data_IF_441300155310
#
_entry.id   IF_441300155310
#
_cell.length_a   1.000
_cell.length_b   1.000
_cell.length_c   1.000
_cell.angle_alpha   90.00
_cell.angle_beta   90.00
_cell.angle_gamma   90.00
#
_symmetry.space_group_name_H-M   'P 1'
#
loop_
_entity.id
_entity.type
_entity.pdbx_description
1 polymer ?
#
# COMPACT_ATOMS: atom_id res chain seq x y z
N UNK A 1 -9.01 -12.22 34.11
CA UNK A 1 -10.00 -11.23 33.02
C UNK A 1 -9.22 -9.40 33.10
N UNK A 2 -8.28 -9.32 32.48
CA UNK A 2 -7.52 -8.47 32.22
C UNK A 2 -7.79 -7.47 31.14
N UNK A 3 -8.43 -6.36 31.85
CA UNK A 3 -8.52 -5.52 30.53
C UNK A 3 -7.06 -4.50 29.82
N UNK A 4 -7.23 -3.88 28.87
CA UNK A 4 -6.64 -2.85 28.67
C UNK A 4 -6.11 -2.91 26.85
N UNK A 5 -7.17 -2.50 26.05
CA UNK A 5 -6.96 -2.40 24.79
C UNK A 5 -8.18 -2.14 23.89
N UNK A 6 -8.14 -0.72 23.83
CA UNK A 6 -8.96 -0.08 22.71
C UNK A 6 -9.79 1.20 23.33
N UNK A 7 -9.69 2.33 22.76
CA UNK A 7 -10.68 3.94 22.33
C UNK A 7 -10.03 4.52 23.45
N UNK A 8 -9.04 5.11 23.66
CA UNK A 8 -8.92 6.26 23.74
C UNK A 8 -7.54 7.14 23.18
N UNK A 9 -7.25 7.43 22.23
CA UNK A 9 -6.34 7.66 21.56
C UNK A 9 -5.91 7.26 19.97
N UNK A 10 -6.72 6.79 19.29
CA UNK A 10 -6.29 6.13 17.69
C UNK A 10 -6.68 7.43 17.10
N UNK A 11 -5.40 7.81 16.14
CA UNK A 11 -5.45 8.89 15.30
C UNK A 11 -7.01 8.35 14.35
N UNK A 12 -7.50 9.61 14.11
CA UNK A 12 -8.84 9.53 13.53
C UNK A 12 -8.95 9.03 12.15
N UNK A 13 -7.94 9.52 11.27
CA UNK A 13 -7.39 9.16 10.22
C UNK A 13 -7.45 7.28 9.96
N UNK A 14 -6.60 7.17 11.36
CA UNK A 14 -5.85 5.55 10.82
C UNK A 14 -6.97 4.58 11.39
N UNK A 15 -7.95 4.91 12.67
CA UNK A 15 -8.88 4.26 12.34
C UNK A 15 -9.51 4.66 11.15
N UNK A 16 -10.48 5.39 10.33
CA UNK A 16 -10.47 5.61 9.32
C UNK A 16 -10.16 4.41 8.12
N UNK A 17 -9.23 4.84 8.24
CA UNK A 17 -8.21 3.85 7.37
C UNK A 17 -8.78 2.04 7.27
N UNK A 18 -8.06 2.20 8.43
CA UNK A 18 -8.43 0.76 9.01
C UNK A 18 -9.88 0.06 9.23
N UNK A 19 -10.81 0.74 9.10
CA UNK A 19 -12.19 0.25 9.28
C UNK A 19 -12.67 -0.21 7.96
N UNK A 20 -12.01 1.30 6.65
CA UNK A 20 -12.07 0.89 5.14
C UNK A 20 -11.58 -0.95 4.82
N UNK A 21 -10.59 -0.21 4.77
CA UNK A 21 -9.44 -1.83 4.88
C UNK A 21 -10.23 -3.17 5.47
N UNK A 22 -10.66 -3.28 6.41
CA UNK A 22 -11.07 -4.30 7.11
C UNK A 22 -12.31 -4.86 6.35
N UNK A 23 -13.05 -3.75 5.35
CA UNK A 23 -14.10 -4.10 4.66
C UNK A 23 -14.00 -4.00 2.97
N UNK A 24 -12.56 -4.56 2.92
CA UNK A 24 -12.01 -4.40 1.37
C UNK A 24 -12.65 -3.28 0.45
N UNK A 25 -12.76 -2.03 0.95
CA UNK A 25 -13.17 -0.53 0.64
C UNK A 25 -11.11 0.19 0.21
N UNK A 26 -10.48 -1.01 0.01
CA UNK A 26 -9.17 -0.50 -0.64
C UNK A 26 -8.07 0.48 -0.96
N UNK A 27 -9.40 1.24 -1.86
CA UNK A 27 -9.31 2.36 -2.61
C UNK A 27 -9.65 3.54 -2.00
N UNK A 28 -10.96 3.65 -1.32
CA UNK A 28 -11.42 4.55 -0.46
C UNK A 28 -10.55 4.60 1.05
N UNK A 29 -9.67 3.93 1.32
CA UNK A 29 -8.76 4.19 2.52
C UNK A 29 -7.54 4.75 1.71
N UNK A 30 -7.02 4.05 0.54
CA UNK A 30 -5.87 4.63 -0.31
C UNK A 30 -6.45 6.37 -0.29
N UNK A 31 -7.29 6.69 -0.83
CA UNK A 31 -7.51 8.31 -1.08
C UNK A 31 -7.79 9.46 0.22
N UNK A 32 -7.97 8.55 1.41
CA UNK A 32 -7.46 9.42 2.74
C UNK A 32 -6.67 9.69 2.69
N UNK A 33 -5.46 9.00 2.37
CA UNK A 33 -3.79 8.64 2.67
C UNK A 33 -3.43 9.97 2.35
N UNK A 34 -3.43 11.46 2.20
CA UNK A 34 -2.74 12.37 1.69
C UNK A 34 -0.83 11.69 1.77
N UNK A 35 -0.40 12.06 0.53
CA UNK A 35 1.08 11.71 0.21
C UNK A 35 2.19 12.33 0.55
N UNK A 36 2.23 13.18 1.40
CA UNK A 36 2.61 14.26 1.67
C UNK A 36 4.31 13.79 2.09
N UNK A 37 4.03 12.67 3.11
CA UNK A 37 5.08 11.51 3.59
C UNK A 37 5.44 10.77 2.95
N UNK A 38 6.87 9.84 3.10
CA UNK A 38 7.40 9.00 2.89
C UNK A 38 6.08 7.74 3.54
N UNK A 39 6.23 7.76 4.76
CA UNK A 39 5.49 7.16 5.79
C UNK A 39 3.88 7.04 4.80
N UNK A 40 3.18 7.99 4.84
CA UNK A 40 1.72 7.83 4.32
C UNK A 40 1.61 7.54 2.69
N UNK A 41 2.75 7.77 1.87
CA UNK A 41 2.90 7.78 0.59
C UNK A 41 3.17 5.99 0.45
N UNK A 42 3.58 5.51 1.48
CA UNK A 42 4.15 3.94 1.49
C UNK A 42 2.83 2.73 2.33
N UNK A 43 2.19 3.53 3.30
CA UNK A 43 0.86 3.06 3.38
C UNK A 43 0.33 3.01 2.36
N UNK A 44 -0.63 4.32 1.69
CA UNK A 44 -1.52 4.08 0.44
C UNK A 44 -0.79 2.93 -0.27
N UNK A 45 0.70 3.17 -0.61
CA UNK A 45 0.63 2.09 -1.48
C UNK A 45 0.68 0.54 -1.20
N UNK A 46 0.78 0.06 0.24
CA UNK A 46 0.90 -0.93 0.57
C UNK A 46 -1.06 -1.49 1.10
N UNK A 47 -1.81 -0.26 0.86
CA UNK A 47 -3.35 -0.37 0.74
C UNK A 47 -3.94 -1.19 -0.76
N UNK A 48 -3.29 -0.97 -1.15
CA UNK A 48 -3.22 -1.07 -2.67
C UNK A 48 -2.16 -2.13 -3.51
N UNK A 49 -1.28 -2.59 -3.08
CA UNK A 49 -0.93 -4.04 -2.77
C UNK A 49 -1.69 -5.24 -2.47
N UNK A 50 -2.12 -4.58 -1.00
CA UNK A 50 -3.31 -5.89 -0.75
C UNK A 50 -4.37 -6.16 -1.47
N UNK A 51 -4.98 -4.69 -2.25
CA UNK A 51 -5.93 -5.06 -3.09
C UNK A 51 -5.52 -6.03 -4.13
N UNK A 52 -4.61 -5.77 -4.34
CA UNK A 52 -3.61 -6.42 -6.03
C UNK A 52 -3.66 -8.07 -5.54
N UNK A 53 -3.23 -8.52 -4.36
CA UNK A 53 -3.25 -9.54 -3.54
C UNK A 53 -4.90 -10.29 -3.66
N UNK A 54 -6.00 -9.62 -2.98
CA UNK A 54 -6.81 -9.76 -2.91
C UNK A 54 -7.88 -10.32 -4.32
N UNK A 55 -7.77 -9.28 -5.17
CA UNK A 55 -8.84 -9.07 -6.32
C UNK A 55 -8.03 -9.50 -7.72
N UNK A 56 -6.80 -9.93 -7.62
CA UNK A 56 -5.54 -9.85 -8.98
C UNK A 56 -6.08 -8.53 -9.63
N UNK A 57 -6.22 -7.17 -9.30
CA UNK A 57 -6.91 -6.14 -9.92
C UNK A 57 -5.59 -5.04 -9.24
N UNK A 58 -5.73 -3.74 -10.08
CA UNK A 58 -5.40 -2.22 -9.23
C UNK A 58 -4.50 -2.29 -9.30
N UNK A 59 -3.41 -3.16 -10.33
CA UNK A 59 -1.47 -3.49 -10.63
C UNK A 59 -0.67 -2.46 -10.48
N UNK A 60 -1.36 -1.32 -12.13
CA UNK A 60 -0.95 -0.48 -11.78
C UNK A 60 -0.84 0.71 -10.96
N UNK A 61 -2.10 1.04 -10.20
CA UNK A 61 -2.01 1.91 -8.97
C UNK A 61 -1.52 2.16 -7.74
N UNK A 62 -1.30 0.24 -8.02
CA UNK A 62 -0.10 0.21 -6.82
C UNK A 62 1.21 0.31 -7.05
N UNK A 63 1.22 0.05 -8.54
CA UNK A 63 3.01 0.64 -8.59
C UNK A 63 3.50 2.04 -8.40
N UNK A 64 2.13 2.78 -9.02
CA UNK A 64 2.40 4.20 -9.48
C UNK A 64 2.47 4.77 -7.86
N UNK A 65 1.75 4.28 -6.65
CA UNK A 65 1.61 4.72 -5.57
C UNK A 65 3.14 4.03 -4.60
N UNK A 66 3.38 3.07 -5.08
CA UNK A 66 4.61 2.71 -5.07
C UNK A 66 6.21 3.94 -5.38
N UNK A 67 6.14 3.83 -6.66
CA UNK A 67 6.97 4.76 -7.37
C UNK A 67 7.20 5.86 -6.38
N UNK A 68 5.28 6.82 -6.00
CA UNK A 68 5.46 7.93 -5.29
C UNK A 68 6.39 7.49 -4.17
N UNK A 69 6.12 6.44 -3.47
CA UNK A 69 6.35 6.10 -2.11
C UNK A 69 8.60 6.41 -2.19
N UNK A 70 8.56 5.72 -2.98
CA UNK A 70 10.04 5.67 -3.29
C UNK A 70 10.90 7.10 -3.38
N UNK A 71 9.85 7.82 -4.50
CA UNK A 71 10.56 9.02 -4.61
C UNK A 71 10.64 10.54 -3.18
N UNK A 72 9.37 9.64 -2.20
CA UNK A 72 9.64 10.36 -1.07
C UNK A 72 10.55 10.27 0.22
N UNK A 73 11.52 9.19 0.02
CA UNK A 73 12.10 7.98 0.66
C UNK A 73 13.49 8.37 0.72
N UNK A 74 13.78 9.60 1.63
CA UNK A 74 15.31 10.12 2.08
C UNK A 74 16.20 9.63 2.64
N UNK A 75 15.44 8.90 4.01
CA UNK A 75 16.58 8.09 4.67
C UNK A 75 16.53 6.53 4.61
N UNK A 76 17.56 5.75 4.89
CA UNK A 76 17.67 4.76 4.93
C UNK A 76 16.18 3.96 5.06
N UNK A 77 15.94 4.07 6.44
CA UNK A 77 14.83 3.79 6.71
C UNK A 77 13.54 3.71 5.90
N UNK A 78 13.40 4.24 4.88
CA UNK A 78 12.22 4.57 4.35
C UNK A 78 12.26 4.30 3.17
N UNK A 79 13.74 4.43 2.47
CA UNK A 79 14.42 3.45 1.13
C UNK A 79 14.31 2.00 1.81
N UNK A 80 14.33 1.53 2.73
CA UNK A 80 14.08 0.19 3.10
C UNK A 80 12.70 -0.35 3.36
N UNK A 81 12.07 0.45 3.86
CA UNK A 81 10.27 0.34 3.61
C UNK A 81 10.19 0.04 2.51
N UNK A 82 10.16 1.46 2.01
CA UNK A 82 9.91 1.25 0.08
C UNK A 82 10.19 -0.15 -0.49
N UNK A 83 11.71 -0.13 -0.70
CA UNK A 83 11.92 -1.61 -1.36
C UNK A 83 11.44 -3.29 -0.58
N UNK A 84 10.88 -3.28 0.85
CA UNK A 84 10.34 -4.26 1.17
C UNK A 84 8.79 -4.55 0.34
N UNK A 85 7.96 -3.16 0.91
CA UNK A 85 7.09 -3.24 -0.34
C UNK A 85 7.14 -3.76 -1.66
N UNK A 86 7.99 -2.99 -2.32
CA UNK A 86 7.99 -3.33 -3.85
C UNK A 86 8.56 -5.11 -3.91
N UNK A 87 9.09 -5.52 -2.96
CA UNK A 87 9.44 -6.80 -2.74
C UNK A 87 8.14 -7.56 -3.08
N UNK A 88 7.28 -6.99 -1.97
CA UNK A 88 6.29 -7.85 -1.82
C UNK A 88 5.30 -7.90 -2.71
N UNK A 89 5.22 -6.45 -3.84
CA UNK A 89 4.36 -6.77 -5.00
C UNK A 89 4.90 -7.31 -5.69
N UNK A 90 6.27 -7.62 -6.19
CA UNK A 90 6.58 -8.40 -7.08
C UNK A 90 6.12 -10.21 -6.89
N UNK A 91 6.46 -10.03 -5.35
CA UNK A 91 6.31 -11.42 -5.08
C UNK A 91 4.73 -12.08 -5.21
N UNK A 92 3.78 -10.66 -5.03
CA UNK A 92 2.00 -10.77 -4.82
C UNK A 92 1.77 -10.85 -7.17
N UNK A 93 2.53 -10.15 -7.65
CA UNK A 93 2.79 -10.45 -8.85
C UNK A 93 2.73 -11.97 -9.86
N UNK A 94 4.15 -12.48 -9.24
CA UNK A 94 4.55 -13.96 -9.41
C UNK A 94 3.41 -14.87 -9.03
N UNK A 95 2.93 -14.33 -7.74
CA UNK A 95 1.81 -15.69 -7.10
C UNK A 95 0.31 -15.76 -8.49
N UNK A 96 0.47 -14.23 -8.59
CA UNK A 96 -0.75 -14.24 -9.68
C UNK A 96 -0.46 -14.33 -11.41
N UNK A 97 0.66 -14.88 -11.41
CA UNK A 97 0.99 -15.03 -12.77
C UNK A 97 1.02 -13.84 -13.77
N UNK A 98 0.68 -12.68 -12.90
CA UNK A 98 0.31 -11.16 -13.94
C UNK A 98 1.95 -10.76 -14.54
N UNK A 99 1.72 -10.77 -15.67
CA UNK A 99 2.83 -10.16 -16.33
C UNK A 99 3.20 -8.70 -16.43
N UNK A 100 4.19 -8.30 -16.07
CA UNK A 100 4.92 -6.82 -16.27
C UNK A 100 4.38 -6.27 -17.72
N UNK A 101 2.90 -5.79 -17.65
CA UNK A 101 2.64 -4.97 -19.24
C UNK A 101 3.94 -4.21 -19.39
N UNK A 102 5.03 -3.63 -18.93
CA UNK A 102 5.68 -2.79 -19.24
C UNK A 102 6.32 -3.27 -20.38
N UNK A 103 6.32 -5.09 -20.50
CA UNK A 103 7.57 -5.24 -21.70
C UNK A 103 6.24 -5.62 -23.14
N UNK A 104 5.12 -5.26 -23.14
CA UNK A 104 3.88 -5.57 -23.73
C UNK A 104 4.28 -3.77 -24.69
N UNK A 105 4.64 -3.05 -24.06
CA UNK A 105 5.41 -1.70 -24.91
C UNK A 105 6.77 -1.86 -26.17
N UNK A 106 6.69 -3.29 -26.47
CA UNK A 106 7.94 -3.50 -27.24
C UNK A 106 7.49 -4.37 -28.26
N UNK A 107 6.24 -4.29 -28.65
CA UNK A 107 5.81 -5.11 -29.76
C UNK A 107 5.16 -4.27 -31.08
#
# INVERSE_FOLDING_TARGET
MSGNGTTAGDDPLQTAVWRLRSRACWADAAELLQSATAAAALQRAALLVERCLYTEAGWQDAEDALRAAEALAHTDEERGAAACERGYLAYSATLHAVRDRADEARS
#
